data_IF_583339713988
#
_entry.id   IF_583339713988
#
_cell.length_a   1.000
_cell.length_b   1.000
_cell.length_c   1.000
_cell.angle_alpha   90.00
_cell.angle_beta   90.00
_cell.angle_gamma   90.00
#
_symmetry.space_group_name_H-M   'P 1'
#
loop_
_entity.id
_entity.type
_entity.pdbx_description
1 polymer ?
#
# COMPACT_ATOMS: atom_id res chain seq x y z
N UNK A 1 20.46 -8.20 -4.11
CA UNK A 1 19.37 -8.51 -4.32
C UNK A 1 19.08 -8.80 -3.15
N UNK A 2 17.65 -9.10 -2.62
CA UNK A 2 17.23 -9.94 -1.07
C UNK A 2 17.16 -10.95 -1.41
N UNK A 3 17.79 -12.24 -0.74
CA UNK A 3 17.01 -13.27 -0.97
C UNK A 3 16.03 -13.50 -0.36
N UNK A 4 15.10 -14.28 -1.00
CA UNK A 4 13.73 -14.75 -0.60
C UNK A 4 13.74 -16.08 -0.20
N UNK A 5 14.31 -17.06 -0.18
CA UNK A 5 14.86 -18.16 0.01
C UNK A 5 14.34 -18.57 1.59
N UNK A 6 15.10 -17.75 2.09
CA UNK A 6 15.08 -17.69 4.14
C UNK A 6 13.90 -17.59 4.29
N UNK A 7 13.01 -16.90 3.93
CA UNK A 7 11.73 -17.13 4.08
C UNK A 7 10.49 -17.84 3.18
N UNK A 8 10.25 -19.09 3.04
CA UNK A 8 9.90 -19.85 2.56
C UNK A 8 9.75 -20.80 3.50
N UNK A 9 10.83 -21.67 3.41
CA UNK A 9 11.22 -22.75 4.74
C UNK A 9 10.52 -22.94 5.97
N UNK A 10 10.94 -21.75 6.75
CA UNK A 10 10.08 -21.91 7.88
C UNK A 10 8.76 -21.35 8.31
N UNK A 11 8.53 -19.93 7.32
CA UNK A 11 7.08 -19.90 7.07
C UNK A 11 6.14 -20.98 6.60
N UNK A 12 6.47 -21.98 5.72
CA UNK A 12 5.71 -22.76 5.47
C UNK A 12 5.50 -23.68 6.78
N UNK A 13 5.87 -23.84 7.57
CA UNK A 13 5.72 -24.79 8.54
C UNK A 13 5.00 -24.49 9.89
N UNK A 14 4.47 -23.57 9.64
CA UNK A 14 3.84 -22.45 10.66
C UNK A 14 2.03 -22.45 10.33
N UNK A 15 1.79 -23.32 8.81
CA UNK A 15 0.79 -23.64 8.60
C UNK A 15 0.34 -24.85 8.14
N UNK A 16 0.69 -26.12 8.96
CA UNK A 16 0.25 -27.09 8.77
C UNK A 16 -0.70 -27.16 9.51
N UNK A 17 -1.97 -27.78 9.12
CA UNK A 17 -3.26 -27.64 10.11
C UNK A 17 -2.85 -28.11 11.40
N UNK A 18 -2.07 -29.50 11.25
CA UNK A 18 -1.94 -29.79 12.87
C UNK A 18 -1.08 -29.00 13.72
N UNK A 19 -0.45 -28.60 13.38
CA UNK A 19 0.55 -27.68 14.04
C UNK A 19 -0.40 -26.36 14.51
N UNK A 20 -1.68 -25.80 13.59
CA UNK A 20 -2.48 -24.92 13.62
C UNK A 20 -3.04 -24.62 15.09
N UNK A 21 -3.43 -25.92 15.48
CA UNK A 21 -4.03 -26.22 17.25
C UNK A 21 -3.49 -25.88 18.21
N UNK A 22 -1.51 -26.08 18.10
CA UNK A 22 -0.43 -25.64 18.62
C UNK A 22 -0.18 -24.07 18.57
N UNK A 23 -0.18 -23.45 17.64
CA UNK A 23 0.01 -21.90 17.53
C UNK A 23 -0.36 -21.48 18.58
N UNK A 24 0.66 -20.58 19.35
CA UNK A 24 -0.02 -20.07 20.53
C UNK A 24 0.39 -18.83 19.39
N UNK A 25 -0.56 -17.94 18.84
CA UNK A 25 -0.55 -16.61 17.78
C UNK A 25 0.29 -15.60 19.24
N UNK A 26 1.23 -14.59 18.52
CA UNK A 26 1.84 -14.28 19.89
C UNK A 26 0.85 -13.15 20.00
N UNK A 27 0.48 -12.59 21.32
CA UNK A 27 -0.35 -11.91 22.23
C UNK A 27 1.06 -10.78 22.02
N UNK A 28 0.36 -9.57 21.19
CA UNK A 28 1.35 -8.22 21.51
C UNK A 28 1.33 -8.17 22.53
N UNK A 29 0.18 -7.65 23.88
CA UNK A 29 0.15 -6.75 24.78
C UNK A 29 1.25 -7.62 25.78
N UNK A 30 1.42 -9.39 25.60
CA UNK A 30 2.16 -10.13 26.42
C UNK A 30 3.87 -9.82 25.71
N UNK A 31 3.79 -10.35 24.63
CA UNK A 31 4.93 -10.04 24.33
C UNK A 31 5.80 -8.46 24.39
N UNK A 32 5.16 -7.52 24.02
CA UNK A 32 5.54 -5.96 24.38
C UNK A 32 5.19 -5.08 25.33
N UNK A 33 4.62 -5.57 26.62
CA UNK A 33 3.99 -4.62 27.50
C UNK A 33 4.06 -2.98 27.55
N UNK A 34 5.40 -3.39 27.64
CA UNK A 34 6.14 -1.57 27.77
C UNK A 34 5.67 -1.14 26.43
N UNK A 35 5.90 -1.60 25.53
CA UNK A 35 5.56 -0.55 24.18
C UNK A 35 4.16 -0.34 24.17
N UNK A 36 3.39 -1.42 24.46
CA UNK A 36 1.22 -1.33 24.05
C UNK A 36 1.13 -0.20 25.51
N UNK A 37 1.80 0.01 26.27
CA UNK A 37 1.59 0.75 27.18
C UNK A 37 1.98 2.09 27.38
N UNK A 38 2.97 2.34 26.53
CA UNK A 38 3.55 3.73 25.98
C UNK A 38 2.76 3.75 24.44
N UNK A 39 1.51 2.93 24.55
CA UNK A 39 0.64 3.88 22.65
C UNK A 39 0.74 2.99 21.77
N UNK A 40 1.97 1.98 22.02
CA UNK A 40 2.22 1.32 20.59
C UNK A 40 3.75 1.63 19.91
N UNK A 41 3.54 1.03 18.85
CA UNK A 41 5.02 1.31 17.93
C UNK A 41 5.54 1.96 17.53
N UNK A 42 6.66 2.74 17.25
CA UNK A 42 7.45 4.21 16.83
C UNK A 42 7.00 3.81 15.28
N UNK A 43 7.52 2.64 14.87
CA UNK A 43 7.52 2.43 13.47
C UNK A 43 7.29 0.84 13.25
N UNK A 44 6.34 0.66 12.46
CA UNK A 44 6.37 -0.88 11.64
C UNK A 44 6.70 -0.86 10.60
N UNK A 45 7.78 -1.69 10.16
CA UNK A 45 7.94 -2.36 8.75
C UNK A 45 7.90 -3.97 8.44
N UNK A 46 7.75 -4.25 7.05
CA UNK A 46 7.66 -5.64 7.00
C UNK A 46 7.54 -6.05 5.44
N UNK A 47 7.30 -7.20 4.92
CA UNK A 47 7.29 -7.81 3.96
C UNK A 47 5.94 -8.77 4.40
N UNK A 48 4.79 -8.62 4.07
CA UNK A 48 3.71 -9.55 4.22
C UNK A 48 3.44 -10.69 3.70
N UNK A 49 2.94 -11.81 4.32
CA UNK A 49 2.50 -12.85 3.03
C UNK A 49 1.65 -12.21 1.89
N UNK A 50 1.55 -12.86 0.94
CA UNK A 50 0.99 -12.46 -0.52
C UNK A 50 -0.11 -13.91 -0.85
N UNK A 51 -0.72 -14.15 -0.03
CA UNK A 51 -2.27 -14.72 -0.03
C UNK A 51 -3.08 -14.51 -0.46
N UNK A 52 -3.69 -14.77 -1.30
CA UNK A 52 -5.37 -14.68 -1.84
C UNK A 52 -6.20 -14.98 -1.20
N UNK A 53 -7.63 -14.66 -0.79
CA UNK A 53 -8.44 -15.56 -0.45
C UNK A 53 -8.99 -16.84 -1.45
N UNK A 54 -8.92 -16.34 -2.93
CA UNK A 54 -9.45 -17.73 -4.03
C UNK A 54 -7.99 -18.69 -3.95
N UNK A 55 -6.71 -17.92 -3.98
CA UNK A 55 -5.62 -19.44 -3.95
C UNK A 55 -5.91 -20.36 -2.81
N UNK A 56 -6.17 -19.53 -1.68
CA UNK A 56 -5.89 -20.34 -0.20
C UNK A 56 -7.13 -19.90 1.15
N UNK A 57 -8.16 -20.36 1.23
CA UNK A 57 -9.52 -19.92 2.25
C UNK A 57 -9.34 -20.16 3.29
N UNK A 58 -8.31 -21.40 3.90
CA UNK A 58 -8.34 -21.56 5.16
C UNK A 58 -8.07 -20.57 6.30
N UNK A 59 -6.60 -19.81 5.94
CA UNK A 59 -6.33 -18.27 6.84
C UNK A 59 -7.36 -17.22 7.13
N UNK A 60 -8.53 -17.53 5.88
CA UNK A 60 -9.74 -16.07 5.87
C UNK A 60 -10.50 -16.74 6.84
N UNK A 61 -11.04 -18.15 6.46
CA UNK A 61 -11.93 -18.89 7.31
C UNK A 61 -11.53 -18.67 8.84
N UNK A 62 -10.38 -18.51 9.16
CA UNK A 62 -9.98 -18.62 10.96
C UNK A 62 -9.82 -17.54 11.29
N UNK A 63 -9.94 -16.05 10.26
CA UNK A 63 -9.85 -14.68 10.44
C UNK A 63 -10.94 -14.26 10.91
N UNK A 64 -12.44 -14.97 10.30
CA UNK A 64 -13.95 -14.53 10.40
C UNK A 64 -14.41 -15.00 11.77
N UNK A 65 -12.78 -15.64 12.04
CA UNK A 65 -13.82 -16.36 13.12
C UNK A 65 -13.11 -15.69 15.13
N UNK A 66 -11.76 -14.87 14.68
CA UNK A 66 -11.40 -14.22 15.67
C UNK A 66 -11.46 -12.74 15.60
N UNK A 67 -10.58 -12.02 16.24
CA UNK A 67 -11.03 -9.75 16.41
C UNK A 67 -10.35 -10.05 15.03
N UNK A 68 -9.61 -10.44 14.14
CA UNK A 68 -9.54 -9.91 12.76
C UNK A 68 -10.61 -9.58 12.00
N UNK A 69 -11.55 -10.40 12.05
CA UNK A 69 -13.04 -10.26 11.27
C UNK A 69 -13.11 -9.04 11.00
N UNK A 70 -13.14 -8.10 11.71
CA UNK A 70 -13.44 -6.38 10.85
C UNK A 70 -12.31 -6.15 10.30
N UNK A 71 -11.54 -6.86 10.09
CA UNK A 71 -10.44 -6.65 8.65
C UNK A 71 -11.01 -7.29 7.20
N UNK A 72 -11.85 -8.26 7.76
CA UNK A 72 -12.04 -9.37 6.85
C UNK A 72 -12.85 -8.14 5.32
N UNK A 73 -12.97 -8.57 4.31
CA UNK A 73 -13.56 -8.09 3.01
C UNK A 73 -13.49 -9.43 2.27
N UNK A 74 -14.50 -9.57 1.71
CA UNK A 74 -14.54 -10.74 0.56
C UNK A 74 -14.00 -10.24 -0.34
N UNK A 75 -13.01 -11.61 -1.56
CA UNK A 75 -11.96 -11.20 -2.37
C UNK A 75 -10.82 -10.26 -2.28
N UNK A 76 -10.35 -10.38 -0.61
CA UNK A 76 -9.24 -9.51 -0.16
C UNK A 76 -7.69 -10.75 -0.50
N UNK A 77 -6.85 -9.73 -0.29
CA UNK A 77 -5.34 -10.42 0.12
C UNK A 77 -4.69 -10.74 1.91
N UNK A 78 -4.67 -11.34 2.32
CA UNK A 78 -4.35 -11.69 3.55
C UNK A 78 -3.08 -10.18 4.09
N UNK A 79 -2.16 -10.21 3.09
CA UNK A 79 -1.57 -8.95 3.64
C UNK A 79 -2.56 -7.66 4.90
N UNK A 80 -3.84 -7.20 3.75
CA UNK A 80 -4.53 -6.06 4.21
C UNK A 80 -4.77 -6.46 5.54
N UNK A 81 -4.86 -7.48 6.13
CA UNK A 81 -5.64 -7.53 7.56
C UNK A 81 -4.27 -6.72 8.22
N UNK A 82 -3.03 -7.71 7.88
CA UNK A 82 -1.87 -7.52 8.92
C UNK A 82 -1.67 -6.38 8.59
N UNK A 83 -1.38 -5.26 7.23
CA UNK A 83 -1.66 -3.91 7.39
C UNK A 83 -2.11 -3.04 8.43
N UNK A 84 -3.75 -3.28 8.43
CA UNK A 84 -4.67 -3.18 9.19
C UNK A 84 -4.76 -2.97 10.92
N UNK A 85 -3.60 -4.18 11.16
CA UNK A 85 -3.90 -4.45 12.37
C UNK A 85 -2.32 -3.57 12.56
N UNK A 86 -1.39 -3.88 12.19
CA UNK A 86 -0.04 -2.87 12.43
C UNK A 86 -0.16 -1.31 12.32
N UNK A 87 -0.87 -0.99 11.99
CA UNK A 87 -1.97 0.23 11.40
C UNK A 87 -2.66 0.97 13.48
N UNK A 88 -3.22 -0.68 13.74
CA UNK A 88 -3.72 -0.21 15.22
C UNK A 88 -2.63 -0.38 16.06
N UNK A 89 -1.28 -0.76 16.51
CA UNK A 89 -0.41 -1.26 16.91
C UNK A 89 0.43 0.20 16.73
N UNK A 90 0.59 0.66 15.79
CA UNK A 90 1.09 2.57 15.70
C UNK A 90 0.79 3.41 16.65
N UNK A 91 1.91 3.75 17.55
CA UNK A 91 1.44 4.99 18.09
C UNK A 91 0.86 6.19 17.01
N UNK A 92 -0.18 7.39 17.66
CA UNK A 92 -0.19 8.64 17.05
C UNK A 92 1.33 8.81 17.08
N UNK A 93 1.78 9.57 15.61
CA UNK A 93 2.59 9.96 15.06
C UNK A 93 3.78 8.77 14.46
N UNK A 94 3.33 7.86 14.93
CA UNK A 94 4.04 6.50 14.26
C UNK A 94 4.16 6.07 12.65
N UNK A 95 5.09 5.51 12.32
CA UNK A 95 4.89 5.23 11.11
C UNK A 95 4.84 3.72 10.41
N UNK A 96 4.24 3.21 9.16
CA UNK A 96 4.18 2.18 8.91
C UNK A 96 4.75 1.72 7.52
N UNK A 97 4.95 1.13 6.98
CA UNK A 97 5.73 0.66 5.40
C UNK A 97 5.68 -0.85 5.37
N UNK A 98 4.83 -1.09 4.38
CA UNK A 98 5.21 -2.60 3.78
C UNK A 98 5.54 -2.16 1.78
N UNK A 99 6.10 -3.73 1.60
CA UNK A 99 6.65 -3.74 0.54
C UNK A 99 5.44 -5.03 0.13
N UNK A 100 4.60 -4.71 -0.78
CA UNK A 100 3.14 -5.25 -0.67
C UNK A 100 2.70 -5.59 -2.50
N UNK A 101 1.38 -6.08 -2.72
CA UNK A 101 1.32 -5.84 -4.02
C UNK A 101 0.82 -4.70 -4.41
N UNK A 102 0.72 -3.65 -5.85
CA UNK A 102 0.03 -2.25 -5.64
C UNK A 102 -1.57 -2.60 -5.84
N UNK A 103 -1.69 -3.58 -5.98
CA UNK A 103 -3.30 -3.86 -6.64
C UNK A 103 -4.62 -3.20 -5.77
N UNK A 104 -4.24 -3.29 -4.10
CA UNK A 104 -4.88 -2.96 -3.06
C UNK A 104 -5.61 -1.61 -3.65
N UNK A 105 -4.79 -0.50 -4.74
CA UNK A 105 -5.47 1.02 -4.57
C UNK A 105 -6.54 0.96 -5.47
N UNK A 106 -6.51 0.08 -6.02
CA UNK A 106 -8.39 -0.29 -7.24
C UNK A 106 -8.78 -1.86 -6.71
N UNK A 107 -8.27 -2.57 -6.57
CA UNK A 107 -9.15 -3.77 -5.34
C UNK A 107 -10.41 -3.41 -4.39
N UNK A 108 -11.57 -3.92 -5.15
CA UNK A 108 -12.77 -4.11 -4.60
C UNK A 108 -12.30 -4.87 -2.99
N UNK A 109 -11.76 -5.74 -2.46
CA UNK A 109 -11.34 -6.64 -1.66
C UNK A 109 -10.58 -5.63 -0.57
N UNK A 110 -9.84 -4.56 -1.03
CA UNK A 110 -9.48 -3.98 -0.30
C UNK A 110 -9.92 -2.57 0.26
N UNK A 111 -11.16 -2.68 0.18
CA UNK A 111 -11.71 -1.68 0.67
C UNK A 111 -11.94 -1.15 2.11
N UNK A 112 -11.87 -1.74 3.02
CA UNK A 112 -11.28 -1.38 4.55
C UNK A 112 -10.26 -1.12 4.28
N UNK A 113 -8.97 -1.82 3.87
CA UNK A 113 -8.14 -0.92 4.45
C UNK A 113 -7.48 0.16 3.75
N UNK A 114 -7.96 0.76 2.36
CA UNK A 114 -7.90 1.81 2.19
C UNK A 114 -8.70 2.78 3.01
N UNK A 115 -10.02 2.48 3.15
CA UNK A 115 -10.35 3.39 4.51
C UNK A 115 -9.90 3.56 5.31
N UNK A 116 -9.51 2.41 6.15
CA UNK A 116 -8.24 2.77 7.44
C UNK A 116 -7.23 3.41 7.40
N UNK A 117 -6.59 3.39 6.11
CA UNK A 117 -5.56 4.39 5.46
C UNK A 117 -5.90 5.84 5.52
N UNK A 118 -7.32 5.79 4.94
CA UNK A 118 -7.60 7.66 4.84
C UNK A 118 -7.98 7.83 6.32
N UNK A 119 -8.57 7.11 7.24
CA UNK A 119 -9.69 7.37 8.35
C UNK A 119 -7.98 8.05 9.55
N UNK A 120 -7.27 7.00 9.80
CA UNK A 120 -6.33 6.95 10.17
C UNK A 120 -5.04 6.98 10.47
N UNK A 121 -4.50 7.40 8.97
CA UNK A 121 -3.36 8.22 8.67
C UNK A 121 -3.18 9.04 7.45
N UNK A 122 -1.47 9.52 7.04
CA UNK A 122 -1.52 9.96 6.45
C UNK A 122 -0.43 9.30 5.37
N UNK A 123 -0.80 9.03 4.01
CA UNK A 123 0.55 8.71 3.04
C UNK A 123 1.57 9.63 3.05
N UNK A 124 2.60 9.32 3.10
CA UNK A 124 3.81 9.99 3.08
C UNK A 124 4.41 10.14 1.66
N UNK A 125 5.12 8.47 1.59
CA UNK A 125 5.42 7.96 0.29
C UNK A 125 4.48 7.01 -0.60
N UNK A 126 4.46 6.53 -1.90
CA UNK A 126 4.43 5.75 -2.28
C UNK A 126 5.19 5.55 -3.55
N UNK A 127 5.86 4.19 -3.23
CA UNK A 127 6.35 3.54 -4.85
C UNK A 127 6.16 2.61 -5.68
N UNK A 128 5.69 3.14 -6.65
CA UNK A 128 5.34 1.73 -7.75
C UNK A 128 6.93 1.47 -8.71
N UNK A 129 6.85 0.16 -8.25
CA UNK A 129 7.79 -0.44 -8.87
C UNK A 129 7.00 -1.23 -11.00
N UNK A 130 5.93 -1.02 -10.87
CA UNK A 130 5.22 -1.46 -11.83
C UNK A 130 5.59 -2.52 -12.02
N UNK A 131 6.65 -2.55 -13.81
CA UNK A 131 6.96 -4.04 -14.09
C UNK A 131 8.61 -4.48 -13.95
N UNK A 132 9.11 -3.02 -12.79
CA UNK A 132 10.39 -3.74 -12.01
C UNK A 132 10.20 -4.62 -11.02
N UNK A 133 10.94 -5.65 -11.42
CA UNK A 133 11.03 -7.41 -10.28
C UNK A 133 11.78 -7.25 -9.12
N UNK A 134 11.17 -6.32 -7.97
CA UNK A 134 12.36 -6.28 -6.78
C UNK A 134 12.58 -7.54 -6.29
N UNK A 135 11.91 -9.01 -6.92
CA UNK A 135 12.01 -10.37 -6.24
C UNK A 135 12.45 -11.03 -7.44
N UNK A 136 13.63 -11.73 -7.73
CA UNK A 136 14.09 -12.68 -8.15
C UNK A 136 12.99 -13.99 -8.56
N UNK A 137 12.37 -14.48 -8.23
CA UNK A 137 11.43 -15.65 -8.21
C UNK A 137 10.21 -15.50 -8.23
N UNK A 138 9.49 -13.94 -8.02
CA UNK A 138 7.97 -13.72 -8.23
C UNK A 138 7.66 -13.03 -9.04
N UNK A 139 6.87 -12.98 -9.82
CA UNK A 139 5.87 -12.74 -10.98
C UNK A 139 5.06 -11.53 -10.71
N UNK A 140 5.50 -10.87 -10.08
CA UNK A 140 4.02 -10.14 -8.84
C UNK A 140 5.08 -8.60 -8.92
N UNK A 141 4.06 -7.58 -9.19
CA UNK A 141 4.52 -6.21 -9.31
C UNK A 141 4.28 -5.89 -8.05
N UNK A 142 4.89 -4.79 -6.84
CA UNK A 142 5.05 -4.72 -6.04
C UNK A 142 4.87 -2.78 -5.84
N UNK A 143 5.13 -2.49 -4.58
CA UNK A 143 5.30 -1.34 -4.29
C UNK A 143 5.99 -1.02 -2.78
N UNK A 144 6.23 0.12 -2.46
CA UNK A 144 6.21 0.53 -1.25
C UNK A 144 5.11 1.64 -0.64
N UNK A 145 5.23 1.62 0.00
CA UNK A 145 3.92 3.02 1.10
C UNK A 145 4.87 3.57 2.42
N UNK A 146 4.62 4.70 2.50
CA UNK A 146 4.95 4.93 3.90
C UNK A 146 3.73 5.54 4.54
N UNK A 147 3.34 5.17 5.53
CA UNK A 147 2.10 5.98 6.19
C UNK A 147 2.33 6.81 7.69
N UNK A 148 2.35 7.58 7.80
CA UNK A 148 2.09 7.96 9.52
C UNK A 148 0.52 8.31 9.77
N UNK A 149 0.38 7.45 11.14
CA UNK A 149 -0.60 7.37 11.82
C UNK A 149 -0.90 8.91 12.70
N UNK A 150 -1.80 9.57 11.53
CA UNK A 150 -2.61 10.94 12.03
C UNK A 150 -3.61 10.94 11.98
N UNK A 151 -4.92 11.46 12.20
CA UNK A 151 -5.85 11.62 11.17
C UNK A 151 -5.88 12.58 10.74
N UNK A 152 -6.14 12.78 8.99
CA UNK A 152 -6.03 13.47 8.33
C UNK A 152 -6.67 14.47 8.22
N UNK A 153 -7.05 15.91 8.23
CA UNK A 153 -7.69 16.93 8.95
C UNK A 153 -7.92 17.95 7.27
N UNK A 154 -7.21 17.34 5.87
CA UNK A 154 -6.94 17.99 4.86
C UNK A 154 -6.87 16.86 4.03
N UNK A 155 -6.26 18.26 2.67
CA UNK A 155 -5.83 17.34 1.12
C UNK A 155 -4.48 16.95 1.92
N UNK A 156 -3.59 16.34 1.92
CA UNK A 156 -2.18 15.95 1.67
C UNK A 156 -1.82 15.74 0.62
N UNK A 157 -0.10 15.99 0.63
CA UNK A 157 0.68 16.16 -0.46
C UNK A 157 1.57 14.29 -0.40
N UNK A 158 1.27 13.47 -1.51
CA UNK A 158 2.08 12.27 -1.27
C UNK A 158 3.07 12.35 -2.30
N UNK A 159 4.14 12.09 -1.99
CA UNK A 159 5.40 11.39 -2.72
C UNK A 159 5.41 10.26 -3.55
N UNK A 160 5.00 10.99 -4.76
CA UNK A 160 5.02 9.71 -5.62
C UNK A 160 5.71 9.24 -6.50
N UNK A 161 6.50 8.24 -6.63
CA UNK A 161 7.19 7.40 -7.42
C UNK A 161 7.16 5.91 -8.02
N UNK A 162 7.04 6.81 -9.81
CA UNK A 162 6.48 4.79 -10.70
C UNK A 162 8.03 4.58 -10.93
N UNK A 163 8.74 3.24 -10.90
CA UNK A 163 10.01 3.16 -11.85
C UNK A 163 9.26 2.74 -13.28
N UNK A 164 9.66 3.34 -14.25
CA UNK A 164 9.67 2.77 -15.54
C UNK A 164 10.53 1.93 -15.95
N UNK A 165 11.70 2.00 -16.07
CA UNK A 165 12.50 1.18 -16.67
C UNK A 165 12.54 -0.19 -15.87
N UNK A 166 12.23 -1.50 -16.39
CA UNK A 166 12.04 -2.78 -15.77
C UNK A 166 13.56 -3.47 -15.19
N UNK A 167 14.56 -2.44 -16.15
CA UNK A 167 16.35 -2.98 -16.22
C UNK A 167 16.99 -2.21 -15.61
N UNK A 168 16.73 -1.32 -14.89
CA UNK A 168 17.53 -0.35 -14.04
C UNK A 168 17.90 -1.67 -12.58
N UNK A 169 19.69 -1.01 -12.57
CA UNK A 169 20.15 -1.91 -11.56
C UNK A 169 19.84 -1.33 -10.16
N UNK A 170 19.63 -2.05 -9.19
CA UNK A 170 19.04 -2.18 -8.16
C UNK A 170 19.55 -1.20 -7.14
N UNK A 171 20.90 -0.88 -7.54
CA UNK A 171 21.97 -0.02 -6.63
C UNK A 171 21.31 1.18 -7.45
N UNK A 172 21.64 1.64 -8.71
CA UNK A 172 21.10 2.63 -9.49
C UNK A 172 19.84 3.08 -8.85
N UNK A 173 19.07 2.54 -8.65
CA UNK A 173 17.42 2.95 -7.87
C UNK A 173 17.56 2.93 -6.84
N UNK A 174 18.49 2.13 -5.79
CA UNK A 174 18.72 3.03 -4.37
C UNK A 174 19.00 4.42 -4.11
N UNK A 175 20.13 4.79 -5.14
CA UNK A 175 20.85 5.69 -5.00
C UNK A 175 19.89 7.06 -5.09
N UNK A 176 18.80 6.92 -6.85
CA UNK A 176 17.89 7.78 -7.20
C UNK A 176 16.70 7.89 -6.14
N UNK A 177 16.27 6.97 -5.27
CA UNK A 177 15.45 6.78 -4.31
C UNK A 177 15.91 7.41 -2.80
N UNK A 178 17.30 7.79 -2.72
CA UNK A 178 18.05 8.29 -1.56
C UNK A 178 18.47 9.94 -1.54
N UNK A 179 18.13 9.83 -2.99
CA UNK A 179 18.70 11.43 -3.69
C UNK A 179 17.37 12.27 -2.85
N UNK A 180 17.89 13.95 -2.41
CA UNK A 180 17.03 14.28 -2.29
C UNK A 180 16.71 14.95 -2.90
N UNK A 181 15.30 14.58 -3.79
CA UNK A 181 14.75 15.07 -5.03
C UNK A 181 13.19 16.14 -4.51
N UNK A 182 13.13 16.28 -2.88
CA UNK A 182 12.86 17.42 -2.73
C UNK A 182 12.55 18.80 -3.36
N UNK A 183 13.67 19.05 -3.73
CA UNK A 183 13.59 20.07 -4.39
C UNK A 183 13.07 20.48 -6.12
N UNK A 184 13.23 19.34 -6.56
CA UNK A 184 12.21 18.98 -7.72
C UNK A 184 10.88 19.40 -7.98
N UNK A 185 10.11 19.62 -8.60
CA UNK A 185 8.66 19.64 -8.69
C UNK A 185 7.84 18.46 -9.50
N UNK A 186 8.44 18.23 -10.32
CA UNK A 186 8.06 16.52 -11.53
C UNK A 186 9.45 16.34 -11.84
N UNK A 187 9.60 15.29 -11.93
CA UNK A 187 10.56 14.51 -12.74
C UNK A 187 10.00 13.62 -13.56
N UNK A 188 10.33 13.26 -15.00
CA UNK A 188 9.96 12.62 -15.80
C UNK A 188 11.29 12.10 -16.73
N UNK A 189 11.55 10.56 -16.22
CA UNK A 189 12.69 10.14 -17.64
C UNK A 189 12.47 8.83 -17.89
N UNK A 190 13.46 8.40 -18.63
CA UNK A 190 13.22 7.26 -19.37
C UNK A 190 13.18 5.70 -17.99
N UNK A 191 13.53 6.06 -16.76
CA UNK A 191 14.23 5.37 -15.86
C UNK A 191 12.71 5.46 -14.98
N UNK A 192 12.17 6.35 -14.32
CA UNK A 192 11.28 6.64 -13.31
C UNK A 192 10.49 8.02 -13.82
N UNK A 193 9.59 8.00 -12.96
CA UNK A 193 8.31 9.60 -12.94
C UNK A 193 8.55 9.83 -11.40
N UNK A 194 8.30 10.87 -10.90
CA UNK A 194 8.07 11.35 -9.56
C UNK A 194 7.61 12.99 -9.84
N UNK A 195 6.70 12.88 -8.53
CA UNK A 195 6.16 14.09 -8.28
C UNK A 195 5.12 13.75 -7.44
N UNK A 196 4.46 15.40 -6.33
CA UNK A 196 3.71 15.53 -6.02
C UNK A 196 2.32 15.06 -5.65
N UNK A 197 1.70 14.13 -5.11
CA UNK A 197 0.22 13.86 -5.78
C UNK A 197 -0.50 14.19 -4.62
N UNK A 198 -1.92 15.08 -4.88
CA UNK A 198 -2.95 15.18 -4.15
C UNK A 198 -3.78 14.25 -3.49
N UNK A 199 -3.76 13.77 -2.49
CA UNK A 199 -4.97 13.50 -1.84
C UNK A 199 -6.02 13.83 -1.06
N UNK A 200 -7.06 14.00 -1.37
CA UNK A 200 -8.52 14.27 -0.54
C UNK A 200 -8.80 13.18 0.24
N UNK A 201 -8.85 12.87 1.49
CA UNK A 201 -9.50 11.60 2.06
C UNK A 201 -10.68 12.16 2.36
N UNK A 202 -11.39 12.33 1.70
CA UNK A 202 -13.66 12.70 1.86
C UNK A 202 -13.38 12.52 0.34
N UNK A 203 -12.81 12.64 -0.35
CA UNK A 203 -13.56 12.31 -1.49
C UNK A 203 -12.90 10.90 -2.08
N UNK A 204 -12.05 10.61 -1.99
CA UNK A 204 -11.14 8.85 -1.70
C UNK A 204 -11.81 7.96 -0.94
N UNK A 205 -12.63 8.17 0.02
CA UNK A 205 -12.98 7.83 0.88
C UNK A 205 -14.24 6.68 0.00
N UNK A 206 -14.17 5.35 0.20
CA UNK A 206 -15.35 4.32 -0.21
C UNK A 206 -14.70 4.29 -1.72
N UNK A 207 -13.65 4.95 -2.39
CA UNK A 207 -13.32 4.55 -4.00
C UNK A 207 -12.02 4.32 -3.51
N UNK A 208 -11.25 4.06 -5.22
CA UNK A 208 -9.84 3.90 -5.62
C UNK A 208 -8.76 4.80 -5.19
N UNK A 209 -7.74 4.56 -5.05
CA UNK A 209 -6.74 5.85 -5.44
C UNK A 209 -6.19 5.59 -7.03
N UNK A 210 -6.37 7.18 -7.50
CA UNK A 210 -5.39 7.17 -8.46
C UNK A 210 -4.47 7.99 -8.51
N UNK A 211 -3.13 7.67 -8.53
CA UNK A 211 -2.27 9.22 -8.24
C UNK A 211 -1.81 9.89 -9.51
N UNK A 212 -2.15 11.27 -9.52
CA UNK A 212 -2.32 11.97 -10.87
C UNK A 212 -1.33 13.22 -10.34
N UNK A 213 -0.39 13.83 -11.27
CA UNK A 213 0.84 15.18 -11.27
C UNK A 213 -0.22 15.87 -10.95
N UNK A 214 -0.16 17.38 -10.26
CA UNK A 214 -0.56 18.50 -10.21
C UNK A 214 -1.35 19.43 -11.76
N UNK A 215 -0.22 18.70 -12.69
CA UNK A 215 -0.96 19.20 -14.15
C UNK A 215 -1.90 18.10 -14.49
N UNK A 216 -1.63 17.11 -14.38
CA UNK A 216 -2.79 16.08 -14.92
C UNK A 216 -4.29 16.78 -14.18
N UNK A 217 -4.17 17.14 -12.62
CA UNK A 217 -5.25 17.32 -11.99
C UNK A 217 -5.85 18.88 -12.20
N UNK A 218 -5.20 19.66 -12.98
CA UNK A 218 -5.51 20.88 -13.03
C UNK A 218 -5.98 20.64 -14.54
N UNK A 219 -5.90 19.85 -15.38
CA UNK A 219 -6.75 19.21 -16.87
C UNK A 219 -7.66 18.50 -15.95
N UNK A 220 -8.09 17.80 -15.33
CA UNK A 220 -8.83 17.05 -14.96
C UNK A 220 -9.90 18.35 -14.09
N UNK A 221 -9.72 19.08 -13.80
CA UNK A 221 -10.71 19.94 -13.21
C UNK A 221 -11.29 21.09 -13.62
N UNK A 222 -10.50 21.45 -14.88
CA UNK A 222 -10.85 21.99 -15.87
C UNK A 222 -11.87 21.40 -16.88
N UNK A 223 -11.98 20.04 -17.33
CA UNK A 223 -13.10 18.72 -17.48
C UNK A 223 -14.07 18.76 -16.67
N UNK A 224 -13.69 19.35 -15.96
CA UNK A 224 -14.96 18.84 -14.52
C UNK A 224 -15.58 19.95 -14.39
N UNK A 225 -15.04 21.21 -14.59
CA UNK A 225 -15.88 22.34 -14.73
C UNK A 225 -16.80 22.68 -15.81
N UNK A 226 -16.44 22.51 -16.61
CA UNK A 226 -16.44 22.36 -18.45
C UNK A 226 -17.29 21.67 -18.91
N UNK A 227 -17.67 20.26 -18.08
CA UNK A 227 -18.43 18.90 -18.76
C UNK A 227 -20.10 19.36 -18.40
N UNK A 228 -20.69 19.04 -19.48
CA UNK A 228 -22.51 19.36 -19.19
C UNK A 228 -23.00 18.18 -18.73
N UNK A 229 -21.52 16.90 -18.43
CA UNK A 229 -22.43 15.69 -17.96
C UNK A 229 -21.37 15.25 -16.64
N UNK A 230 -22.07 15.04 -15.81
CA UNK A 230 -21.08 14.80 -14.62
C UNK A 230 -21.03 13.26 -14.85
N UNK A 231 -20.28 12.68 -15.40
CA UNK A 231 -20.26 10.87 -15.30
C UNK A 231 -19.45 10.22 -14.21
N UNK A 232 -20.49 9.37 -13.36
CA UNK A 232 -19.27 8.78 -12.19
C UNK A 232 -18.10 8.17 -12.73
N UNK A 233 -18.02 8.47 -13.29
CA UNK A 233 -16.78 7.45 -14.01
C UNK A 233 -15.47 8.71 -14.68
N UNK A 234 -15.45 9.48 -13.40
CA UNK A 234 -14.13 10.49 -13.34
C UNK A 234 -13.10 9.96 -12.65
N UNK A 235 -13.48 7.85 -12.43
CA UNK A 235 -12.08 7.28 -12.22
C UNK A 235 -11.72 6.56 -13.24
N UNK A 236 -12.36 6.66 -14.49
CA UNK A 236 -12.00 6.12 -15.73
C UNK A 236 -11.45 6.88 -16.65
N UNK A 237 -11.75 8.30 -16.38
CA UNK A 237 -10.72 9.38 -17.09
C UNK A 237 -9.66 9.60 -16.83
N UNK A 238 -9.10 9.23 -15.10
CA UNK A 238 -7.94 9.28 -15.09
C UNK A 238 -7.43 8.00 -14.90
N UNK A 239 -8.28 7.07 -15.59
CA UNK A 239 -7.16 5.54 -16.15
C UNK A 239 -7.17 5.53 -17.17
N UNK A 240 -8.06 5.97 -18.16
CA UNK A 240 -7.73 6.43 -19.79
C UNK A 240 -6.84 7.10 -19.83
N UNK A 241 -6.46 8.59 -19.28
CA UNK A 241 -5.68 9.53 -19.93
C UNK A 241 -4.13 8.83 -19.27
N UNK A 242 -3.71 8.04 -18.34
CA UNK A 242 -2.39 7.16 -17.82
C UNK A 242 -2.23 6.46 -19.03
N UNK A 243 -3.01 5.60 -19.67
CA UNK A 243 -2.75 4.80 -20.84
C UNK A 243 -2.26 5.25 -22.16
N UNK A 244 -2.97 6.43 -22.29
CA UNK A 244 -3.03 6.71 -23.69
C UNK A 244 -1.64 8.03 -24.03
N UNK A 245 -0.87 8.46 -22.85
CA UNK A 245 0.23 9.14 -22.99
C UNK A 245 1.20 7.97 -23.11
N UNK A 246 1.60 6.98 -22.97
CA UNK A 246 2.26 5.68 -23.56
C UNK A 246 2.62 5.56 -24.88
N UNK A 247 1.96 6.00 -26.04
CA UNK A 247 2.14 5.55 -27.64
C UNK A 247 2.15 6.98 -27.95
#
# INVERSE_FOLDING_TARGET
MIDTSVLSSQTLSIFDPDNLKHLNPMNWEDAFPEIIKNGGFDVIIGNPPYVKEYTDREPFEYMKLCKAKEYYQGKMDLWYAFACKSIDLLKAGGYHSFIATNNWITSQGASILRNKILDETVIIKFIDFADFKVFQNASIQTMIYVVKKEKPNKKCKVKYTKILNKNILLTDLVDRLNKDISKEKYINTEDYEWFYAIINPNELKNNTFTFVSDKIQAILDKIKIKSNYKLKIMLLLKELMYTKILL
#
